data_IF_846270565431
#
_entry.id   IF_846270565431
#
_cell.length_a   1.000
_cell.length_b   1.000
_cell.length_c   1.000
_cell.angle_alpha   90.00
_cell.angle_beta   90.00
_cell.angle_gamma   90.00
#
_symmetry.space_group_name_H-M   'P 1'
#
loop_
_entity.id
_entity.type
_entity.pdbx_description
1 polymer ?
#
# COMPACT_ATOMS: atom_id res chain seq x y z
N UNK A 1 4.82 4.15 15.87
CA UNK A 1 5.54 3.01 15.20
C UNK A 1 5.55 2.85 13.76
N UNK A 2 4.28 2.45 13.61
CA UNK A 2 4.24 2.71 12.05
C UNK A 2 4.32 3.44 10.95
N UNK A 3 4.55 4.71 11.20
CA UNK A 3 5.73 6.24 10.51
C UNK A 3 7.05 5.39 11.08
N UNK A 4 7.65 5.10 12.02
CA UNK A 4 9.08 4.95 11.61
C UNK A 4 9.22 3.60 10.49
N UNK A 5 8.65 2.76 10.49
CA UNK A 5 9.07 2.27 9.64
C UNK A 5 8.66 2.00 8.04
N UNK A 6 7.53 2.73 8.19
CA UNK A 6 6.99 3.70 6.82
C UNK A 6 8.24 4.51 6.13
N UNK A 7 9.23 5.26 7.08
CA UNK A 7 10.12 5.73 6.82
C UNK A 7 11.20 5.26 6.06
N UNK A 8 11.40 3.80 7.20
CA UNK A 8 12.57 2.98 6.94
C UNK A 8 12.28 1.63 5.72
N UNK A 9 10.98 1.92 5.30
CA UNK A 9 11.15 0.92 4.41
C UNK A 9 12.05 1.22 2.60
N UNK A 10 11.92 2.51 2.78
CA UNK A 10 12.79 3.72 1.68
C UNK A 10 14.57 3.77 1.97
N UNK A 11 14.77 2.95 2.81
CA UNK A 11 15.88 3.20 3.09
C UNK A 11 16.84 2.67 2.29
N UNK A 12 18.23 3.64 1.87
CA UNK A 12 18.87 2.80 0.72
C UNK A 12 19.55 1.27 1.21
N UNK A 13 20.09 1.46 2.83
CA UNK A 13 20.19 0.33 3.70
C UNK A 13 19.53 -1.03 3.82
N UNK A 14 19.98 -2.21 2.71
CA UNK A 14 19.16 -3.31 2.55
C UNK A 14 18.73 -3.74 3.31
N UNK A 15 19.62 -4.05 4.78
CA UNK A 15 18.95 -5.16 6.16
C UNK A 15 17.82 -3.73 6.81
N UNK A 16 17.63 -2.70 6.65
CA UNK A 16 17.52 -1.33 7.53
C UNK A 16 15.74 -1.81 6.70
N UNK A 17 15.80 -1.44 5.22
CA UNK A 17 14.70 -1.50 4.26
C UNK A 17 13.80 -2.84 4.47
N UNK A 18 14.83 -4.00 4.49
CA UNK A 18 14.02 -5.17 4.25
C UNK A 18 13.40 -5.78 6.08
N UNK A 19 14.13 -5.03 6.99
CA UNK A 19 13.30 -5.05 8.48
C UNK A 19 12.39 -4.42 8.39
N UNK A 20 12.44 -3.02 7.96
CA UNK A 20 10.90 -2.17 7.96
C UNK A 20 9.78 -3.01 7.30
N UNK A 21 10.54 -3.68 6.14
CA UNK A 21 9.08 -3.93 5.31
C UNK A 21 8.81 -4.86 5.99
N UNK A 22 9.39 -5.73 6.16
CA UNK A 22 8.99 -7.06 7.31
C UNK A 22 7.94 -7.15 8.35
N UNK A 23 8.80 -6.05 9.30
CA UNK A 23 7.43 -5.44 10.21
C UNK A 23 6.12 -5.07 9.80
N UNK A 24 6.56 -4.25 8.70
CA UNK A 24 4.79 -3.40 8.25
C UNK A 24 4.14 -4.48 7.80
N UNK A 25 4.65 -5.86 7.31
CA UNK A 25 3.85 -6.88 6.67
C UNK A 25 3.10 -7.80 8.20
N UNK A 26 4.15 -8.12 9.24
CA UNK A 26 3.34 -8.41 10.40
C UNK A 26 2.52 -7.22 11.06
N UNK A 27 2.76 -6.34 11.05
CA UNK A 27 1.76 -5.32 12.00
C UNK A 27 0.19 -5.61 10.98
N UNK A 28 0.85 -5.59 9.36
CA UNK A 28 -0.95 -6.00 8.88
C UNK A 28 -1.67 -6.83 8.80
N UNK A 29 -0.79 -7.86 8.92
CA UNK A 29 -1.27 -9.33 9.75
C UNK A 29 -2.23 -9.58 10.97
N UNK A 30 -1.40 -8.90 11.67
CA UNK A 30 -1.66 -9.19 13.04
C UNK A 30 -2.92 -7.94 13.43
N UNK A 31 -2.73 -6.64 13.09
CA UNK A 31 -3.24 -4.98 13.19
C UNK A 31 -4.79 -4.95 13.07
N UNK A 32 -4.82 -5.70 11.68
CA UNK A 32 -6.13 -5.74 10.67
C UNK A 32 -6.60 -4.35 10.81
N UNK A 33 -8.13 -3.89 11.38
CA UNK A 33 -8.52 -2.62 10.99
C UNK A 33 -7.92 -1.94 12.25
N UNK A 34 -7.80 -1.74 13.11
CA UNK A 34 -6.61 -1.05 14.05
C UNK A 34 -5.75 -0.10 12.84
N UNK A 35 -5.24 -1.14 12.17
CA UNK A 35 -4.10 -0.22 10.54
C UNK A 35 -4.62 0.54 10.15
N UNK A 36 -6.11 0.43 9.77
CA UNK A 36 -7.22 1.22 8.92
C UNK A 36 -6.54 2.86 8.62
N UNK A 37 -6.12 3.48 9.48
CA UNK A 37 -5.84 4.63 9.38
C UNK A 37 -4.32 5.12 8.61
N UNK A 38 -3.36 3.74 8.78
CA UNK A 38 -2.18 4.09 7.98
C UNK A 38 -2.03 3.12 7.04
N UNK A 39 -3.46 2.88 6.20
CA UNK A 39 -2.99 2.04 5.19
C UNK A 39 -2.56 3.11 3.82
N UNK A 40 -3.03 4.05 3.60
CA UNK A 40 -2.24 4.90 3.10
C UNK A 40 -0.98 5.14 3.10
N UNK A 41 -0.28 5.55 4.23
CA UNK A 41 1.04 5.50 4.22
C UNK A 41 1.85 4.24 4.21
N UNK A 42 1.56 2.68 4.72
CA UNK A 42 1.67 1.58 4.43
C UNK A 42 2.00 1.51 3.38
N UNK A 43 0.56 1.36 2.57
CA UNK A 43 0.54 1.44 0.67
C UNK A 43 1.57 2.26 0.11
N UNK A 44 1.85 3.26 0.30
CA UNK A 44 2.55 4.13 -0.05
C UNK A 44 4.16 4.18 0.02
N UNK A 45 5.05 3.31 1.11
CA UNK A 45 5.51 2.88 1.30
C UNK A 45 6.13 1.27 0.67
N UNK A 46 4.81 0.76 0.80
CA UNK A 46 5.27 -0.65 0.06
C UNK A 46 5.22 -0.83 -1.56
N UNK A 47 4.23 -0.20 -2.01
CA UNK A 47 4.21 -0.46 -3.72
C UNK A 47 5.33 -0.25 -4.66
N UNK A 48 6.02 0.64 -3.95
CA UNK A 48 7.18 1.00 -4.91
C UNK A 48 8.28 -0.69 -4.70
N UNK A 49 8.53 -0.73 -3.81
CA UNK A 49 9.15 -2.14 -2.94
C UNK A 49 8.85 -3.47 -3.93
N UNK A 50 7.37 -3.32 -4.86
CA UNK A 50 7.53 -4.31 -5.66
C UNK A 50 8.19 -4.80 -6.88
N UNK A 51 9.25 -4.06 -7.14
CA UNK A 51 10.04 -3.84 -8.30
C UNK A 51 11.49 -3.45 -7.54
N UNK A 52 11.48 -3.93 -6.04
CA UNK A 52 13.35 -3.52 -5.67
C UNK A 52 13.73 -4.73 -6.41
N UNK A 53 14.96 -4.49 -6.46
CA UNK A 53 16.33 -4.92 -7.08
C UNK A 53 16.43 -6.50 -6.21
N UNK A 54 16.46 -5.96 -4.81
CA UNK A 54 16.45 -7.45 -4.00
C UNK A 54 14.63 -8.29 -3.65
N UNK A 55 15.52 -9.94 -3.98
CA UNK A 55 14.04 -10.50 -4.20
C UNK A 55 13.44 -10.46 -3.07
N UNK A 56 13.87 -10.49 -2.05
CA UNK A 56 13.94 -10.65 -0.81
C UNK A 56 12.44 -9.97 0.19
N UNK A 57 12.69 -8.18 -0.35
CA UNK A 57 12.26 -7.35 -0.37
C UNK A 57 11.02 -7.49 -1.33
N UNK A 58 11.20 -7.54 -2.86
CA UNK A 58 9.76 -7.80 -3.54
C UNK A 58 9.09 -8.99 -2.88
N UNK A 59 9.67 -10.40 -2.56
CA UNK A 59 8.35 -10.80 -1.63
C UNK A 59 7.54 -10.59 -0.87
N UNK A 60 8.02 -9.71 0.07
CA UNK A 60 7.51 -9.24 1.34
C UNK A 60 6.62 -8.26 0.67
N UNK A 61 7.29 -7.09 -0.38
CA UNK A 61 6.40 -6.33 -0.32
C UNK A 61 4.63 -6.90 -1.41
N UNK A 62 4.75 -7.79 -2.12
CA UNK A 62 3.53 -8.53 -2.14
C UNK A 62 3.14 -9.13 -1.42
N UNK A 63 3.37 -9.67 -0.57
CA UNK A 63 2.55 -10.37 0.30
C UNK A 63 2.03 -9.52 1.24
N UNK A 64 2.73 -8.29 1.91
CA UNK A 64 2.16 -6.85 2.29
C UNK A 64 0.86 -6.39 1.70
N UNK A 65 0.79 -5.90 0.30
CA UNK A 65 -0.22 -5.52 -0.79
C UNK A 65 -1.30 -6.51 -0.82
N UNK A 66 -1.35 -7.74 -0.93
CA UNK A 66 -2.31 -9.01 -0.98
C UNK A 66 -3.17 -8.87 0.04
N UNK A 67 -2.34 -8.83 1.84
CA UNK A 67 -2.82 -8.36 2.94
C UNK A 67 -3.46 -7.27 2.44
N UNK A 68 -3.05 -6.13 2.93
CA UNK A 68 -4.23 -5.03 2.61
C UNK A 68 -4.61 -4.94 1.76
N UNK A 69 -5.43 -5.59 0.53
CA UNK A 69 -6.25 -5.79 -0.47
C UNK A 69 -7.18 -6.83 -0.06
N UNK A 70 -6.80 -7.74 0.77
CA UNK A 70 -7.84 -8.96 1.62
C UNK A 70 -8.76 -7.73 2.60
N UNK A 71 -8.17 -6.93 3.47
CA UNK A 71 -8.71 -6.55 4.53
C UNK A 71 -10.00 -5.56 3.83
N UNK A 72 -11.33 -6.12 4.38
CA UNK A 72 -12.33 -5.01 3.95
C UNK A 72 -12.55 -4.04 4.52
N UNK A 73 -11.64 -3.16 4.49
CA UNK A 73 -11.68 -1.83 5.74
C UNK A 73 -12.96 -1.07 4.97
N UNK A 74 -14.03 -0.29 6.02
CA UNK A 74 -15.18 0.59 6.12
C UNK A 74 -14.83 1.98 5.45
N UNK A 75 -15.29 2.76 5.20
CA UNK A 75 -14.41 3.80 4.78
C UNK A 75 -15.11 4.69 5.98
N UNK A 76 -16.59 3.80 7.15
CA UNK A 76 -16.24 4.71 8.20
C UNK A 76 -15.28 4.91 8.94
N UNK A 77 -14.39 3.86 9.26
CA UNK A 77 -13.30 3.45 9.92
C UNK A 77 -12.10 4.49 9.45
N UNK A 78 -12.17 5.53 9.17
CA UNK A 78 -10.94 6.38 8.71
C UNK A 78 -10.07 5.76 7.56
N UNK A 79 -10.99 5.00 6.42
CA UNK A 79 -10.34 4.46 5.20
C UNK A 79 -10.14 5.33 4.44
N UNK A 80 -8.98 6.35 4.39
CA UNK A 80 -8.93 7.35 3.11
C UNK A 80 -8.58 7.10 1.75
N UNK A 81 -9.91 6.55 1.29
CA UNK A 81 -10.07 6.06 -0.02
C UNK A 81 -9.49 7.24 -1.15
N UNK A 82 -8.90 8.51 -0.88
CA UNK A 82 -8.89 9.60 -1.88
C UNK A 82 -7.11 9.18 -1.90
N UNK A 83 -6.30 9.25 -0.51
CA UNK A 83 -5.04 9.04 -0.63
C UNK A 83 -4.21 8.31 -1.12
N UNK A 84 -5.33 6.73 -0.94
CA UNK A 84 -4.74 5.59 -1.64
C UNK A 84 -5.04 5.20 -3.21
N UNK A 85 -5.97 6.15 -3.44
CA UNK A 85 -6.60 6.28 -4.88
C UNK A 85 -5.18 7.30 -5.62
N UNK A 86 -4.59 8.70 -5.04
CA UNK A 86 -3.43 9.01 -5.47
C UNK A 86 -2.44 8.28 -5.39
N UNK A 87 -2.02 7.60 -4.64
CA UNK A 87 -0.69 6.85 -4.30
C UNK A 87 -1.10 6.13 -5.80
N UNK A 88 -1.89 5.34 -5.50
CA UNK A 88 -1.93 4.29 -6.68
C UNK A 88 -2.14 4.76 -8.32
N UNK A 89 -2.81 6.03 -8.33
CA UNK A 89 -2.25 6.65 -9.39
C UNK A 89 -1.09 7.35 -9.93
N UNK A 90 0.06 7.56 -8.47
CA UNK A 90 1.48 8.01 -8.97
C UNK A 90 2.04 6.51 -9.15
N UNK A 91 1.09 5.59 -8.80
CA UNK A 91 2.38 4.46 -9.28
C UNK A 91 2.45 3.99 -10.56
N UNK A 92 0.78 3.88 -11.22
CA UNK A 92 0.37 3.61 -12.25
C UNK A 92 1.40 4.14 -13.36
N UNK A 93 2.04 5.68 -13.07
CA UNK A 93 3.47 5.97 -13.80
C UNK A 93 4.34 5.70 -13.79
N UNK A 94 4.32 4.28 -12.98
CA UNK A 94 5.77 3.60 -12.57
C UNK A 94 6.71 3.48 -14.09
N UNK A 95 7.64 3.19 -14.33
CA UNK A 95 8.79 2.63 -15.62
C UNK A 95 8.55 1.12 -15.42
N UNK A 96 8.18 0.14 -13.56
CA UNK A 96 8.50 -1.06 -13.49
C UNK A 96 6.52 -1.39 -14.13
N UNK A 97 6.50 -2.02 -14.78
CA UNK A 97 5.10 -2.93 -15.17
C UNK A 97 4.44 -3.50 -13.93
N UNK A 98 5.15 -4.26 -13.26
CA UNK A 98 4.50 -4.95 -11.79
C UNK A 98 4.06 -3.61 -11.20
N UNK A 99 4.58 -2.73 -11.01
CA UNK A 99 4.19 -1.36 -10.10
C UNK A 99 2.90 -1.02 -10.47
N UNK A 100 2.94 -0.91 -12.19
CA UNK A 100 1.63 -0.43 -12.79
C UNK A 100 0.26 -1.24 -12.45
N UNK A 101 0.92 -2.77 -13.07
CA UNK A 101 0.11 -3.73 -12.70
C UNK A 101 -1.14 -3.53 -11.42
N UNK A 102 0.07 -3.52 -10.46
CA UNK A 102 -0.45 -3.97 -8.94
C UNK A 102 -1.33 -2.13 -8.72
N UNK A 103 -0.85 -0.94 -9.07
CA UNK A 103 -1.60 0.30 -9.05
C UNK A 103 -2.97 -0.12 -9.70
N UNK A 104 -3.25 -0.33 -11.05
CA UNK A 104 -4.86 -1.27 -11.43
C UNK A 104 -5.47 -1.76 -10.77
N UNK A 105 -4.77 -2.96 -9.76
CA UNK A 105 -5.39 -4.17 -9.36
C UNK A 105 -6.08 -2.92 -8.02
N UNK A 106 -5.23 -1.98 -7.57
CA UNK A 106 -6.06 -1.35 -6.38
C UNK A 106 -6.88 -0.42 -6.73
N UNK A 107 -6.69 0.56 -8.21
CA UNK A 107 -7.98 1.51 -9.09
C UNK A 107 -9.02 0.53 -8.84
N UNK A 108 -8.72 -0.76 -9.71
CA UNK A 108 -10.32 -1.75 -9.83
C UNK A 108 -10.51 -2.13 -8.57
N UNK A 109 -10.12 -2.26 -7.73
CA UNK A 109 -10.60 -3.15 -5.86
C UNK A 109 -11.47 -1.54 -5.48
N UNK A 110 -10.50 -0.65 -5.17
CA UNK A 110 -11.66 0.76 -5.12
C UNK A 110 -12.20 0.91 -6.14
N UNK A 111 -13.09 0.64 -7.46
CA UNK A 111 -14.48 0.96 -8.06
C UNK A 111 -15.14 -0.24 -7.69
N UNK A 112 -14.94 -1.06 -7.55
CA UNK A 112 -15.46 -2.11 -7.14
C UNK A 112 -16.40 -2.03 -6.06
N UNK A 113 -15.97 -1.65 -4.53
CA UNK A 113 -15.71 -1.91 -3.06
C UNK A 113 -16.37 0.08 -3.02
N UNK A 114 -15.74 0.77 -3.49
CA UNK A 114 -15.97 2.25 -3.20
C UNK A 114 -16.37 3.33 -4.33
N UNK A 115 -17.03 2.47 -4.95
CA UNK A 115 -17.29 3.38 -6.32
C UNK A 115 -17.63 4.96 -5.70
N UNK A 116 -18.67 5.29 -5.17
CA UNK A 116 -19.13 6.30 -4.78
C UNK A 116 -18.33 7.09 -4.36
N UNK A 117 -17.36 6.78 -3.56
CA UNK A 117 -16.54 7.56 -2.76
C UNK A 117 -15.34 8.25 -4.16
N UNK A 118 -15.24 6.98 -5.26
CA UNK A 118 -14.15 7.60 -6.04
C UNK A 118 -14.42 8.35 -6.84
N UNK A 119 -16.17 8.15 -7.38
CA UNK A 119 -16.81 9.43 -8.38
C UNK A 119 -16.87 10.55 -7.46
N UNK A 120 -16.68 10.81 -6.31
CA UNK A 120 -16.54 11.91 -5.21
C UNK A 120 -15.42 12.85 -5.25
N UNK A 121 -14.57 11.99 -5.11
CA UNK A 121 -12.72 12.22 -5.73
C UNK A 121 -12.31 12.71 -7.17
N UNK A 122 -13.06 12.44 -8.13
CA UNK A 122 -13.11 12.16 -9.85
C UNK A 122 -13.81 13.96 -9.78
N UNK A 123 -14.48 14.66 -9.02
CA UNK A 123 -15.55 15.93 -9.03
C UNK A 123 -14.73 17.01 -8.39
N UNK A 124 -13.79 16.87 -7.29
CA UNK A 124 -12.96 17.65 -6.92
C UNK A 124 -11.80 18.41 -7.86
#
# INVERSE_FOLDING_TARGET
MAEILVQRAGSPDEFTSLTAITWINEFVKLGGDQLVPYYADILGAILPCISDKEEKIRVVARETIEELRAINADPAEAFDVGAILSIARRCNSSEWEATRIEALHWISTLLNRHCIEVHRQSKS
#
